data_IF_703252935247
#
_entry.id   IF_703252935247
#
_cell.length_a   1.000
_cell.length_b   1.000
_cell.length_c   1.000
_cell.angle_alpha   90.00
_cell.angle_beta   90.00
_cell.angle_gamma   90.00
#
_symmetry.space_group_name_H-M   'P 1'
#
loop_
_entity.id
_entity.type
_entity.pdbx_description
1 polymer ?
#
# COMPACT_ATOMS: atom_id res chain seq x y z
N UNK A 1 30.65 4.46 54.94
CA UNK A 1 32.30 4.51 55.28
C UNK A 1 32.87 2.78 56.18
N UNK A 2 33.56 2.91 56.35
CA UNK A 2 34.46 3.02 55.21
C UNK A 2 34.39 1.54 54.15
N UNK A 3 35.54 1.14 53.63
CA UNK A 3 37.04 1.67 53.29
C UNK A 3 37.25 1.50 52.09
N UNK A 4 38.74 0.73 51.59
CA UNK A 4 39.05 0.94 50.22
C UNK A 4 40.42 0.11 49.48
N UNK A 5 40.72 0.32 48.42
CA UNK A 5 42.10 -0.74 47.46
C UNK A 5 41.72 -1.94 47.17
N UNK A 6 42.37 -2.42 46.31
CA UNK A 6 43.14 -1.45 45.22
C UNK A 6 43.15 -2.43 43.70
N UNK A 7 43.61 -1.61 42.30
CA UNK A 7 44.25 -1.85 41.35
C UNK A 7 44.11 -2.87 40.63
N UNK A 8 44.39 -2.27 38.87
CA UNK A 8 43.62 -2.69 37.91
C UNK A 8 45.30 -3.62 36.70
N UNK A 9 45.16 -3.90 35.96
CA UNK A 9 44.50 -5.01 34.80
C UNK A 9 45.28 -5.87 34.33
N UNK A 10 45.48 -7.02 33.47
CA UNK A 10 45.74 -7.83 32.22
C UNK A 10 45.63 -8.63 31.68
N UNK A 11 45.53 -9.04 30.27
CA UNK A 11 45.19 -9.39 29.22
C UNK A 11 46.11 -11.08 29.02
N UNK A 12 45.99 -12.26 28.41
CA UNK A 12 45.13 -12.25 26.97
C UNK A 12 45.00 -13.93 26.54
N UNK A 13 44.73 -14.70 26.70
CA UNK A 13 44.52 -15.57 24.85
C UNK A 13 43.37 -16.52 24.87
N UNK A 14 43.09 -17.12 23.42
CA UNK A 14 42.04 -17.72 22.79
C UNK A 14 42.62 -18.96 22.16
N UNK A 15 42.24 -20.16 21.91
CA UNK A 15 42.04 -20.32 20.24
C UNK A 15 40.82 -21.37 19.56
N UNK A 16 41.42 -21.13 18.20
CA UNK A 16 40.41 -21.46 17.84
C UNK A 16 40.94 -23.04 16.55
N UNK A 17 40.73 -23.17 15.92
CA UNK A 17 39.75 -23.70 14.82
C UNK A 17 39.02 -25.45 14.38
N UNK A 18 37.86 -24.98 13.67
CA UNK A 18 37.60 -26.49 12.89
C UNK A 18 36.43 -25.91 12.05
N UNK A 19 35.84 -26.71 10.41
CA UNK A 19 35.85 -26.25 9.37
C UNK A 19 35.07 -27.13 8.65
N UNK A 20 33.96 -26.84 7.98
CA UNK A 20 33.35 -27.62 6.56
C UNK A 20 32.69 -27.11 5.43
N UNK A 21 32.36 -27.64 4.13
CA UNK A 21 32.64 -26.98 2.96
C UNK A 21 31.52 -27.74 2.01
N UNK A 22 30.75 -27.93 1.16
CA UNK A 22 30.07 -25.84 0.67
C UNK A 22 28.47 -26.87 -0.23
N UNK A 23 28.24 -25.95 -0.48
CA UNK A 23 28.18 -25.66 -2.38
C UNK A 23 27.09 -24.72 -2.43
N UNK A 24 27.11 -24.03 -3.33
CA UNK A 24 26.25 -22.95 -4.73
C UNK A 24 24.56 -23.86 -4.56
N UNK A 25 23.41 -22.93 -4.92
CA UNK A 25 23.30 -21.62 -5.01
C UNK A 25 22.66 -20.87 -3.86
N UNK A 26 22.07 -19.61 -4.58
CA UNK A 26 22.50 -18.19 -5.18
C UNK A 26 22.59 -16.71 -4.84
N UNK A 27 22.20 -15.83 -5.64
CA UNK A 27 22.97 -14.66 -4.75
C UNK A 27 21.81 -13.89 -4.04
N UNK A 28 22.16 -13.16 -3.21
CA UNK A 28 21.62 -12.92 -1.91
C UNK A 28 22.51 -11.67 -1.40
N UNK A 29 22.29 -10.35 -2.08
CA UNK A 29 23.23 -9.36 -1.64
C UNK A 29 22.63 -8.80 -0.19
N UNK A 30 23.18 -9.74 0.76
CA UNK A 30 23.34 -9.18 2.43
C UNK A 30 24.42 -8.21 2.42
N UNK A 31 23.89 -7.15 2.39
CA UNK A 31 25.26 -5.86 3.51
C UNK A 31 25.88 -6.45 4.53
N UNK A 32 26.50 -7.21 4.28
CA UNK A 32 27.45 -7.06 5.63
C UNK A 32 28.59 -6.32 5.71
N UNK A 33 28.53 -5.61 7.44
CA UNK A 33 30.28 -4.91 7.07
C UNK A 33 30.99 -5.70 7.46
N UNK A 34 31.83 -5.63 6.09
CA UNK A 34 32.71 -6.53 6.22
C UNK A 34 34.23 -6.08 6.98
N UNK A 35 34.37 -6.54 7.97
CA UNK A 35 35.91 -6.46 8.31
C UNK A 35 36.75 -6.34 7.64
N UNK A 36 37.69 -5.03 7.57
CA UNK A 36 38.91 -4.79 6.46
C UNK A 36 39.64 -5.08 7.81
N UNK A 37 40.18 -6.64 7.57
CA UNK A 37 41.20 -7.43 8.10
C UNK A 37 43.02 -6.39 6.90
N UNK A 38 43.32 -5.22 7.59
CA UNK A 38 44.61 -5.09 7.10
C UNK A 38 45.70 -5.82 7.38
N UNK A 39 46.36 -6.35 6.52
CA UNK A 39 47.40 -7.33 6.29
C UNK A 39 48.39 -6.03 5.83
N UNK A 40 49.27 -5.53 6.71
CA UNK A 40 50.49 -4.50 6.59
C UNK A 40 51.04 -4.71 8.09
N UNK A 41 52.45 -5.15 8.08
CA UNK A 41 53.16 -5.30 9.14
C UNK A 41 53.98 -3.78 8.81
N UNK A 42 53.27 -2.27 9.49
CA UNK A 42 53.83 -1.31 9.99
C UNK A 42 53.42 -0.91 11.15
N UNK A 43 54.29 -0.50 12.44
CA UNK A 43 53.64 0.37 13.03
C UNK A 43 52.94 2.25 12.92
N UNK A 44 51.57 2.09 12.60
CA UNK A 44 51.75 3.27 12.43
C UNK A 44 50.40 3.49 14.00
N UNK A 45 50.81 5.22 14.80
CA UNK A 45 50.27 5.04 16.61
C UNK A 45 49.16 5.83 15.71
N UNK A 46 47.50 6.38 16.65
CA UNK A 46 46.49 6.93 16.51
C UNK A 46 45.58 6.54 15.67
N UNK A 47 44.26 6.26 16.44
CA UNK A 47 43.16 5.79 15.55
C UNK A 47 42.39 7.05 15.42
N UNK A 48 42.64 7.89 15.26
CA UNK A 48 41.12 9.29 14.92
C UNK A 48 41.55 9.37 13.41
N UNK A 49 41.88 9.37 12.73
CA UNK A 49 42.40 9.72 11.11
C UNK A 49 41.69 8.74 10.15
N UNK A 50 41.16 7.46 10.16
CA UNK A 50 40.76 6.63 9.13
C UNK A 50 39.11 7.44 8.52
N UNK A 51 38.53 7.88 9.38
CA UNK A 51 37.12 8.04 9.31
C UNK A 51 36.93 9.54 8.19
N UNK A 52 38.07 10.07 8.86
CA UNK A 52 38.37 11.34 7.84
C UNK A 52 38.68 10.94 6.20
N UNK A 53 39.90 10.21 6.55
CA UNK A 53 40.15 10.15 4.83
C UNK A 53 39.02 9.08 3.58
N UNK A 54 38.25 8.40 4.19
CA UNK A 54 37.18 7.75 3.24
C UNK A 54 36.05 9.15 2.61
N UNK A 55 35.71 9.91 3.93
CA UNK A 55 34.54 10.96 3.54
C UNK A 55 36.15 11.79 2.30
N UNK A 56 37.18 12.28 2.43
CA UNK A 56 38.30 13.20 2.06
C UNK A 56 38.57 12.63 0.31
N UNK A 57 38.28 11.32 0.55
CA UNK A 57 38.41 10.70 -0.79
C UNK A 57 37.20 10.56 -1.97
N UNK A 58 36.14 10.89 -1.45
CA UNK A 58 34.94 11.42 -1.83
C UNK A 58 34.52 12.48 -2.59
N UNK A 59 35.58 13.18 -1.87
CA UNK A 59 35.14 14.76 -2.02
C UNK A 59 36.28 15.77 -2.20
N UNK A 60 37.50 14.69 -2.43
CA UNK A 60 38.66 15.81 -3.45
C UNK A 60 39.26 15.12 -4.63
N UNK A 61 39.22 16.45 -5.62
CA UNK A 61 39.65 16.02 -7.26
C UNK A 61 40.77 15.63 -7.13
N UNK A 62 41.36 14.92 -8.80
CA UNK A 62 42.40 14.70 -9.07
C UNK A 62 43.49 14.05 -8.42
N UNK A 63 43.93 12.33 -8.35
CA UNK A 63 45.15 11.61 -8.55
C UNK A 63 44.84 10.88 -9.39
N UNK A 64 45.45 11.08 -10.75
CA UNK A 64 45.94 10.20 -11.76
C UNK A 64 46.96 9.20 -11.39
N UNK A 65 47.18 8.06 -11.38
CA UNK A 65 47.87 7.13 -11.45
C UNK A 65 47.64 6.11 -12.57
N UNK A 66 48.77 6.92 -13.32
CA UNK A 66 49.51 5.68 -14.27
C UNK A 66 50.06 4.30 -13.74
N UNK A 67 49.35 3.13 -14.24
CA UNK A 67 49.92 2.21 -14.66
C UNK A 67 49.25 1.08 -15.23
N UNK A 68 49.87 0.50 -16.59
CA UNK A 68 49.71 -0.42 -17.66
C UNK A 68 48.15 0.08 -18.07
N UNK A 69 47.67 0.50 -19.36
CA UNK A 69 47.08 0.13 -20.46
C UNK A 69 45.73 -0.33 -20.03
N UNK A 70 44.72 -0.06 -19.16
CA UNK A 70 43.38 0.09 -19.33
C UNK A 70 43.27 1.34 -18.45
N UNK A 71 42.17 2.30 -19.33
CA UNK A 71 41.75 3.35 -18.84
C UNK A 71 40.17 2.40 -18.23
N UNK A 72 39.77 2.52 -17.24
CA UNK A 72 39.00 1.79 -16.57
C UNK A 72 38.11 3.83 -15.99
N UNK A 73 37.36 4.14 -17.16
CA UNK A 73 36.28 5.27 -16.66
C UNK A 73 35.36 5.22 -15.50
N UNK A 74 36.09 5.26 -14.36
CA UNK A 74 34.91 4.89 -13.12
C UNK A 74 33.90 5.68 -13.07
N UNK A 75 33.81 6.86 -14.24
CA UNK A 75 32.34 7.95 -14.06
C UNK A 75 31.58 7.08 -14.92
N UNK A 76 31.38 5.88 -15.48
CA UNK A 76 30.30 5.20 -15.80
C UNK A 76 29.78 4.25 -15.26
N UNK A 77 30.39 4.45 -13.80
CA UNK A 77 29.90 3.61 -13.08
C UNK A 77 28.65 3.61 -11.90
N UNK A 78 28.47 5.32 -11.89
CA UNK A 78 27.39 5.69 -11.41
C UNK A 78 26.19 6.61 -12.02
N UNK A 79 26.03 6.01 -13.19
CA UNK A 79 24.85 6.13 -13.99
C UNK A 79 23.79 6.18 -12.87
N UNK A 80 23.47 7.23 -12.23
CA UNK A 80 21.78 7.07 -11.32
C UNK A 80 21.02 6.85 -12.27
N UNK A 81 20.44 5.27 -11.73
CA UNK A 81 19.61 4.48 -12.44
C UNK A 81 18.25 5.63 -12.47
N UNK A 82 17.86 6.40 -12.80
CA UNK A 82 16.61 7.01 -12.32
C UNK A 82 15.23 6.25 -12.27
N UNK A 83 15.32 5.87 -11.36
CA UNK A 83 14.47 5.07 -10.86
C UNK A 83 12.85 5.90 -10.06
N UNK A 84 11.67 5.47 -10.89
CA UNK A 84 10.40 5.47 -11.21
C UNK A 84 9.68 4.72 -10.27
N UNK A 85 8.71 5.42 -9.00
CA UNK A 85 7.75 4.30 -8.40
C UNK A 85 6.54 4.81 -9.37
N UNK A 86 5.81 4.26 -9.18
CA UNK A 86 4.17 3.85 -10.07
C UNK A 86 3.41 3.46 -8.77
N UNK A 87 2.58 4.37 -8.16
CA UNK A 87 2.00 4.05 -6.49
C UNK A 87 0.06 4.19 -7.26
N UNK A 88 -0.41 3.35 -7.54
CA UNK A 88 -1.64 3.19 -7.48
C UNK A 88 -2.38 2.94 -6.75
N UNK A 89 -4.22 3.29 -6.34
CA UNK A 89 -5.00 3.05 -5.82
C UNK A 89 -5.12 1.88 -6.38
N UNK A 90 -5.92 1.13 -5.30
CA UNK A 90 -7.20 -0.37 -5.96
C UNK A 90 -8.59 -0.05 -6.64
N UNK A 91 -8.98 0.68 -5.81
CA UNK A 91 -10.62 0.44 -5.81
C UNK A 91 -11.27 1.94 -6.92
N UNK A 92 -11.53 1.65 -7.61
CA UNK A 92 -11.58 2.70 -8.99
C UNK A 92 -10.72 3.35 -10.15
N UNK A 93 -9.52 2.67 -9.63
CA UNK A 93 -8.17 3.00 -10.17
C UNK A 93 -7.44 2.38 -11.02
N UNK A 94 -7.26 0.51 -10.10
CA UNK A 94 -6.96 -0.51 -10.66
C UNK A 94 -7.90 -1.51 -11.03
N UNK A 95 -8.82 -1.33 -9.96
CA UNK A 95 -10.22 -2.47 -10.50
C UNK A 95 -11.76 -1.36 -10.88
N UNK A 96 -12.24 -2.22 -11.03
CA UNK A 96 -14.04 -1.59 -11.83
C UNK A 96 -14.60 -1.84 -10.41
N UNK A 97 -14.86 -0.88 -10.21
CA UNK A 97 -15.67 -1.24 -8.66
C UNK A 97 -17.25 -1.30 -8.85
N UNK A 98 -17.79 -2.21 -8.23
CA UNK A 98 -19.61 -1.95 -7.83
C UNK A 98 -19.58 -1.90 -6.74
N UNK A 99 -20.50 -1.27 -6.49
CA UNK A 99 -21.44 -1.38 -4.93
C UNK A 99 -22.57 -1.57 -5.08
N UNK A 100 -23.05 -2.14 -3.71
CA UNK A 100 -24.68 -2.35 -3.39
C UNK A 100 -24.96 -1.89 -2.20
N UNK A 101 -26.18 -0.94 -2.05
CA UNK A 101 -26.32 -0.52 -0.86
C UNK A 101 -28.07 -1.09 -0.17
N UNK A 102 -27.93 -0.84 0.98
CA UNK A 102 -29.12 -1.21 1.22
C UNK A 102 -29.52 -0.56 2.71
N UNK A 103 -30.97 0.37 2.77
CA UNK A 103 -31.54 0.69 3.53
C UNK A 103 -31.79 -0.08 4.73
N UNK A 104 -31.69 -0.66 5.87
CA UNK A 104 -32.24 -1.03 6.70
C UNK A 104 -33.59 -1.12 7.45
N UNK A 105 -33.65 0.64 7.30
CA UNK A 105 -34.96 0.98 8.14
C UNK A 105 -36.67 0.85 6.88
N UNK A 106 -36.42 1.14 5.64
CA UNK A 106 -37.23 0.89 4.64
C UNK A 106 -37.02 -0.08 3.53
N UNK A 107 -35.55 -1.33 4.00
CA UNK A 107 -35.29 -1.94 3.12
C UNK A 107 -35.21 -1.71 0.76
N UNK A 108 -34.94 -0.38 1.09
CA UNK A 108 -34.72 0.07 -0.40
C UNK A 108 -33.33 0.56 -0.66
N UNK A 109 -33.20 0.32 -1.68
CA UNK A 109 -31.90 1.09 -2.16
C UNK A 109 -31.97 2.27 -2.62
N UNK A 110 -31.21 3.30 -1.62
CA UNK A 110 -30.92 4.59 -1.76
C UNK A 110 -31.40 5.38 -3.45
N UNK A 111 -32.02 6.34 -3.15
CA UNK A 111 -31.82 6.47 -4.59
C UNK A 111 -30.53 6.98 -5.25
N UNK A 112 -30.42 7.01 -6.82
CA UNK A 112 -29.16 7.34 -7.30
C UNK A 112 -27.56 6.16 -6.97
N UNK A 113 -27.04 6.41 -7.58
CA UNK A 113 -25.59 5.30 -7.30
C UNK A 113 -24.27 6.39 -6.71
N UNK A 114 -24.68 6.50 -5.53
CA UNK A 114 -24.34 6.68 -3.97
C UNK A 114 -23.33 6.01 -3.82
N UNK A 115 -22.09 6.84 -3.67
CA UNK A 115 -20.68 6.33 -3.29
C UNK A 115 -21.23 6.05 -1.62
N UNK A 116 -20.35 5.16 -1.13
CA UNK A 116 -20.44 4.94 0.23
C UNK A 116 -19.55 6.03 1.38
N UNK A 117 -19.03 6.54 0.73
CA UNK A 117 -18.09 7.86 1.52
C UNK A 117 -19.11 8.83 1.20
N UNK A 118 -19.95 9.67 0.04
CA UNK A 118 -21.09 9.94 0.06
C UNK A 118 -21.99 9.81 1.16
N UNK A 119 -22.67 9.04 1.14
CA UNK A 119 -23.70 8.45 2.09
C UNK A 119 -23.46 8.77 3.65
N UNK A 120 -22.21 8.18 3.47
CA UNK A 120 -21.33 8.53 4.89
C UNK A 120 -21.08 9.98 5.37
N UNK A 121 -20.70 10.83 4.41
CA UNK A 121 -20.77 12.29 4.22
C UNK A 121 -22.30 13.31 4.50
N UNK A 122 -23.22 12.74 4.56
CA UNK A 122 -24.80 13.10 4.40
C UNK A 122 -24.93 13.74 5.99
N UNK A 123 -24.30 12.36 7.15
CA UNK A 123 -24.65 12.99 8.20
C UNK A 123 -23.21 12.80 9.16
N UNK A 124 -23.37 13.84 10.01
CA UNK A 124 -21.82 13.18 10.74
C UNK A 124 -21.85 12.42 12.00
N UNK A 125 -22.61 12.12 12.18
CA UNK A 125 -22.62 10.71 13.06
C UNK A 125 -22.65 9.34 12.17
N UNK A 126 -22.77 9.42 11.18
CA UNK A 126 -22.46 8.44 10.13
C UNK A 126 -20.77 7.49 9.87
N UNK A 127 -20.76 6.48 9.72
CA UNK A 127 -19.29 5.74 10.23
C UNK A 127 -19.85 4.63 9.15
N UNK A 128 -18.78 4.50 8.18
CA UNK A 128 -18.60 3.23 7.65
C UNK A 128 -17.55 2.74 7.93
N UNK A 129 -18.00 0.85 8.23
CA UNK A 129 -17.79 -0.49 9.01
C UNK A 129 -17.29 -0.89 7.57
N UNK A 130 -16.23 -1.82 7.83
CA UNK A 130 -16.01 -2.76 7.23
C UNK A 130 -16.02 -4.08 7.93
N UNK A 131 -17.16 -5.21 7.79
CA UNK A 131 -17.08 -6.37 8.95
C UNK A 131 -16.29 -7.59 8.07
N UNK A 132 -15.47 -8.01 8.77
CA UNK A 132 -14.65 -9.13 8.90
C UNK A 132 -15.37 -10.64 8.20
N UNK A 133 -16.22 -10.25 7.91
CA UNK A 133 -17.67 -11.61 7.08
C UNK A 133 -16.65 -12.58 6.11
N UNK A 134 -17.12 -13.84 5.92
CA UNK A 134 -16.55 -14.78 5.22
C UNK A 134 -17.90 -14.45 4.13
N UNK A 135 -17.85 -14.38 2.80
CA UNK A 135 -19.18 -14.33 2.21
C UNK A 135 -19.92 -15.50 1.79
N UNK A 136 -19.36 -16.56 1.99
CA UNK A 136 -19.93 -17.86 1.86
C UNK A 136 -20.69 -18.53 3.03
N UNK A 137 -20.13 -17.70 4.23
CA UNK A 137 -21.26 -18.36 5.55
C UNK A 137 -22.14 -17.36 5.50
N UNK A 138 -21.89 -16.13 5.39
CA UNK A 138 -23.15 -15.02 5.45
C UNK A 138 -24.44 -15.65 4.56
N UNK A 139 -23.95 -16.00 3.49
CA UNK A 139 -24.88 -16.64 2.39
C UNK A 139 -25.36 -18.10 2.40
N UNK A 140 -25.01 -18.79 3.68
CA UNK A 140 -25.50 -20.11 4.22
C UNK A 140 -26.36 -19.71 5.65
N UNK A 141 -26.30 -18.27 6.24
CA UNK A 141 -26.81 -18.00 7.58
C UNK A 141 -28.65 -18.07 7.39
N UNK A 142 -29.20 -18.18 7.93
CA UNK A 142 -30.43 -18.00 7.94
C UNK A 142 -31.42 -16.73 7.94
N UNK A 143 -31.47 -16.19 6.58
CA UNK A 143 -31.90 -14.94 6.67
C UNK A 143 -32.74 -14.21 7.77
N UNK A 144 -33.33 -14.89 7.99
CA UNK A 144 -34.44 -13.95 9.29
C UNK A 144 -33.83 -13.72 10.77
N UNK A 145 -32.67 -14.11 10.82
CA UNK A 145 -31.56 -13.69 11.80
C UNK A 145 -31.53 -12.83 11.81
N UNK A 146 -30.65 -11.62 12.76
CA UNK A 146 -30.03 -11.00 13.24
C UNK A 146 -28.65 -10.87 12.85
N UNK A 147 -28.22 -9.98 12.02
CA UNK A 147 -26.86 -9.39 11.57
C UNK A 147 -26.01 -9.88 13.15
N UNK A 148 -26.85 -8.73 14.48
CA UNK A 148 -25.94 -8.36 15.60
C UNK A 148 -25.55 -9.61 15.55
N UNK A 149 -26.46 -10.82 16.25
CA UNK A 149 -26.65 -11.75 16.69
C UNK A 149 -25.24 -12.91 15.90
N UNK A 150 -25.75 -13.02 14.84
CA UNK A 150 -24.61 -13.10 13.81
C UNK A 150 -22.92 -13.02 14.07
N UNK A 151 -22.56 -11.96 14.38
CA UNK A 151 -21.45 -11.07 14.15
C UNK A 151 -20.96 -11.90 15.63
N UNK A 152 -21.68 -11.39 16.57
CA UNK A 152 -21.57 -12.16 17.92
C UNK A 152 -21.13 -13.79 18.32
N UNK A 153 -21.80 -14.00 18.09
CA UNK A 153 -21.75 -16.02 17.76
C UNK A 153 -20.00 -16.20 17.09
N UNK A 154 -20.19 -15.47 15.76
CA UNK A 154 -19.04 -15.78 14.89
C UNK A 154 -17.78 -15.03 15.71
N UNK A 155 -17.84 -13.95 16.36
CA UNK A 155 -16.97 -12.91 16.99
C UNK A 155 -16.18 -12.55 15.80
N UNK A 156 -17.32 -11.80 14.88
CA UNK A 156 -16.99 -11.64 13.86
C UNK A 156 -16.08 -10.31 14.12
N UNK A 157 -14.49 -9.95 14.02
CA UNK A 157 -14.29 -8.53 13.88
C UNK A 157 -14.74 -7.53 12.68
N UNK A 158 -14.34 -6.22 13.34
CA UNK A 158 -14.63 -5.32 12.26
C UNK A 158 -13.46 -4.22 12.28
N UNK A 159 -13.13 -3.23 10.90
CA UNK A 159 -12.61 -2.14 10.92
C UNK A 159 -13.36 -1.01 10.83
N UNK A 160 -13.07 0.09 11.26
CA UNK A 160 -13.67 1.25 11.00
C UNK A 160 -12.75 2.16 9.74
N UNK A 161 -13.85 2.39 8.29
CA UNK A 161 -13.38 1.94 7.55
C UNK A 161 -13.43 3.73 6.96
N UNK A 162 -14.24 4.54 7.31
CA UNK A 162 -14.90 6.01 7.02
C UNK A 162 -15.40 7.15 8.08
N UNK A 163 -15.36 8.18 8.58
CA UNK A 163 -16.11 8.75 9.65
C UNK A 163 -15.36 9.99 9.75
N UNK A 164 -16.55 10.95 10.32
CA UNK A 164 -16.09 12.69 10.53
C UNK A 164 -15.21 12.90 11.31
N UNK A 165 -15.25 11.73 12.73
CA UNK A 165 -14.83 11.90 13.70
C UNK A 165 -13.84 10.95 14.34
N UNK A 166 -12.99 11.32 15.03
CA UNK A 166 -12.38 10.26 16.17
C UNK A 166 -12.93 9.70 16.70
N UNK A 167 -12.82 8.15 16.49
CA UNK A 167 -14.20 7.19 17.25
C UNK A 167 -12.98 5.69 18.13
N UNK A 168 -13.47 5.75 19.56
CA UNK A 168 -13.55 4.85 19.82
C UNK A 168 -13.82 3.47 19.35
N UNK A 169 -13.15 2.15 19.05
CA UNK A 169 -14.13 1.14 18.39
C UNK A 169 -15.05 0.76 19.36
N UNK A 170 -15.47 0.85 20.61
CA UNK A 170 -15.88 0.13 21.41
C UNK A 170 -17.50 0.44 21.59
N UNK A 171 -17.54 1.84 21.16
CA UNK A 171 -19.24 2.89 20.63
C UNK A 171 -19.65 2.30 19.65
N UNK A 172 -18.80 1.75 18.22
CA UNK A 172 -19.54 1.71 16.82
C UNK A 172 -19.35 0.08 17.26
N UNK A 173 -18.69 -1.13 18.20
CA UNK A 173 -18.85 -2.83 18.82
C UNK A 173 -20.60 -2.70 18.91
N UNK A 174 -20.50 -1.60 20.33
CA UNK A 174 -21.84 -1.90 21.03
C UNK A 174 -23.28 -1.50 19.99
N UNK A 175 -22.90 -0.78 19.14
CA UNK A 175 -24.37 -0.79 17.92
C UNK A 175 -24.30 -1.87 17.13
N UNK A 176 -22.88 -2.64 16.44
CA UNK A 176 -23.05 -3.63 15.21
C UNK A 176 -23.54 -4.43 16.45
N UNK A 177 -23.17 -4.83 17.85
CA UNK A 177 -23.14 -6.17 17.86
C UNK A 177 -24.73 -6.26 19.41
N UNK A 178 -25.12 -5.31 19.43
CA UNK A 178 -26.84 -4.97 19.73
C UNK A 178 -27.69 -4.56 19.15
N UNK A 179 -27.60 -4.34 17.91
CA UNK A 179 -28.79 -3.04 16.93
C UNK A 179 -29.88 -4.96 16.68
N UNK A 180 -30.92 -4.16 16.48
CA UNK A 180 -32.14 -5.11 16.65
C UNK A 180 -33.01 -5.08 15.05
N UNK A 181 -32.57 -4.53 14.07
CA UNK A 181 -32.97 -4.19 12.70
C UNK A 181 -32.33 -4.91 11.83
N UNK A 182 -30.98 -4.59 11.89
CA UNK A 182 -30.58 -5.56 10.41
C UNK A 182 -30.16 -6.64 10.24
N UNK A 183 -31.24 -7.39 9.27
CA UNK A 183 -31.04 -8.48 8.98
C UNK A 183 -30.29 -9.40 8.61
N UNK A 184 -29.67 -10.52 8.41
CA UNK A 184 -28.82 -11.50 7.62
C UNK A 184 -29.18 -11.44 6.09
N UNK A 185 -30.41 -11.23 5.80
CA UNK A 185 -31.37 -11.44 4.87
C UNK A 185 -30.61 -10.02 3.95
N UNK A 186 -30.73 -8.85 4.48
CA UNK A 186 -30.05 -7.30 3.90
C UNK A 186 -28.70 -7.51 3.55
N UNK A 187 -27.86 -7.84 4.26
CA UNK A 187 -26.42 -8.29 3.89
C UNK A 187 -25.96 -9.32 2.83
N UNK A 188 -27.08 -10.46 3.04
CA UNK A 188 -27.21 -11.17 1.75
C UNK A 188 -27.66 -10.68 0.14
N UNK A 189 -28.70 -9.68 0.05
CA UNK A 189 -29.36 -8.97 -0.92
C UNK A 189 -27.86 -8.21 -1.42
N UNK A 190 -27.30 -7.43 -0.70
CA UNK A 190 -25.72 -6.61 -1.23
C UNK A 190 -25.01 -7.39 -1.91
N UNK A 191 -24.02 -8.33 -1.28
CA UNK A 191 -23.52 -9.37 -1.38
C UNK A 191 -24.13 -10.01 -2.99
N UNK A 192 -25.01 -10.63 -2.40
CA UNK A 192 -26.07 -11.13 -3.71
C UNK A 192 -26.06 -10.01 -5.53
N UNK A 193 -26.03 -8.90 -5.12
CA UNK A 193 -25.84 -8.36 -6.36
C UNK A 193 -24.75 -7.54 -6.30
N UNK A 194 -23.97 -7.37 -5.58
CA UNK A 194 -22.61 -7.07 -6.05
C UNK A 194 -21.81 -8.19 -6.63
N UNK A 195 -22.63 -10.10 -6.42
CA UNK A 195 -21.66 -10.46 -6.83
C UNK A 195 -22.58 -11.16 -8.24
N UNK A 196 -23.64 -10.81 -8.59
CA UNK A 196 -24.42 -11.15 -9.82
C UNK A 196 -23.76 -10.08 -10.78
N UNK A 197 -23.34 -9.37 -10.54
CA UNK A 197 -22.89 -8.09 -11.41
C UNK A 197 -21.14 -8.38 -11.64
N UNK A 198 -20.54 -8.79 -11.13
CA UNK A 198 -18.56 -9.45 -11.27
C UNK A 198 -18.76 -10.44 -11.73
N UNK A 199 -19.43 -11.49 -11.16
CA UNK A 199 -18.60 -12.90 -11.65
C UNK A 199 -19.66 -12.72 -12.86
N UNK A 200 -20.28 -11.89 -13.89
CA UNK A 200 -20.45 -11.77 -15.54
C UNK A 200 -19.50 -11.37 -15.93
N UNK A 201 -18.50 -10.36 -15.30
CA UNK A 201 -17.57 -10.03 -16.04
C UNK A 201 -15.95 -10.04 -16.28
N UNK A 202 -15.87 -11.48 -14.71
CA UNK A 202 -14.44 -11.61 -14.54
C UNK A 202 -14.58 -12.95 -13.79
N UNK A 203 -13.94 -14.12 -13.83
CA UNK A 203 -13.73 -15.50 -13.38
C UNK A 203 -12.95 -15.26 -11.44
N UNK A 204 -12.44 -14.42 -11.47
CA UNK A 204 -11.80 -13.40 -10.36
C UNK A 204 -12.30 -12.25 -9.80
N UNK A 205 -12.84 -12.06 -8.98
CA UNK A 205 -12.72 -10.36 -8.08
C UNK A 205 -12.83 -10.79 -6.21
N UNK A 206 -12.75 -9.47 -5.82
CA UNK A 206 -12.58 -9.13 -4.63
C UNK A 206 -13.91 -8.55 -4.08
N UNK A 207 -14.21 -8.89 -3.24
CA UNK A 207 -15.60 -8.55 -2.30
C UNK A 207 -15.61 -8.45 -1.25
N UNK A 208 -16.18 -7.24 -0.78
CA UNK A 208 -16.07 -6.90 0.84
C UNK A 208 -17.51 -6.67 1.15
N UNK A 209 -17.68 -6.84 2.55
CA UNK A 209 -19.24 -6.63 3.20
C UNK A 209 -19.07 -5.62 4.17
N UNK A 210 -20.26 -4.76 4.74
CA UNK A 210 -19.72 -3.67 5.42
C UNK A 210 -21.12 -3.16 5.83
N UNK A 211 -21.12 -2.16 7.09
CA UNK A 211 -22.61 -0.94 7.39
C UNK A 211 -21.90 0.56 7.42
N UNK A 212 -23.62 0.85 7.21
CA UNK A 212 -22.91 2.47 7.89
C UNK A 212 -23.99 2.16 9.70
N UNK A 213 -23.06 2.68 10.10
CA UNK A 213 -23.71 2.72 11.43
C UNK A 213 -23.84 3.98 11.97
N UNK A 214 -25.11 4.81 12.65
CA UNK A 214 -25.47 5.74 13.06
C UNK A 214 -25.37 6.10 14.67
N UNK A 215 -24.26 6.61 15.14
CA UNK A 215 -23.95 7.48 16.63
C UNK A 215 -24.96 7.65 17.26
N UNK A 216 -25.92 8.77 16.73
CA UNK A 216 -27.12 9.38 16.93
C UNK A 216 -28.19 8.30 17.57
N UNK A 217 -28.40 7.85 16.50
CA UNK A 217 -29.51 7.18 16.64
C UNK A 217 -29.08 5.37 17.00
N UNK A 218 -27.81 5.08 17.64
CA UNK A 218 -27.44 4.00 18.10
C UNK A 218 -27.49 2.82 17.10
N UNK A 219 -27.65 2.50 15.75
CA UNK A 219 -28.28 1.35 14.88
C UNK A 219 -27.71 1.25 13.55
N UNK A 220 -27.56 0.25 12.93
CA UNK A 220 -27.15 0.17 11.48
C UNK A 220 -28.40 0.96 10.43
N UNK A 221 -27.53 1.82 10.21
CA UNK A 221 -28.84 2.32 8.93
C UNK A 221 -28.51 1.80 7.74
N UNK A 222 -27.25 1.17 7.50
CA UNK A 222 -27.23 0.59 5.97
C UNK A 222 -26.55 -0.61 6.08
N UNK A 223 -26.71 -2.09 4.84
CA UNK A 223 -25.70 -2.77 4.78
C UNK A 223 -25.09 -2.97 3.57
N UNK A 224 -24.06 -3.21 3.12
CA UNK A 224 -23.29 -2.44 2.37
C UNK A 224 -22.31 -3.65 1.70
N UNK A 225 -22.28 -3.90 0.56
CA UNK A 225 -21.37 -4.60 -0.15
C UNK A 225 -20.65 -4.21 -1.51
N UNK A 226 -19.18 -4.08 -2.00
CA UNK A 226 -18.36 -3.68 -2.91
C UNK A 226 -17.44 -4.63 -3.30
N UNK A 227 -17.69 -5.16 -4.71
CA UNK A 227 -16.65 -5.81 -5.42
C UNK A 227 -16.44 -5.32 -6.38
N UNK A 228 -14.98 -5.64 -6.39
CA UNK A 228 -13.99 -5.68 -7.63
C UNK A 228 -13.32 -5.96 -8.46
N UNK A 229 -13.10 -6.03 -9.78
CA UNK A 229 -12.10 -7.01 -11.01
C UNK A 229 -11.15 -5.98 -11.36
N UNK A 230 -10.38 -6.46 -12.09
CA UNK A 230 -9.33 -5.30 -12.80
C UNK A 230 -9.87 -4.91 -13.78
N UNK A 231 -9.52 -3.79 -14.90
CA UNK A 231 -9.54 -3.24 -15.67
C UNK A 231 -9.13 -4.13 -16.66
N UNK A 232 -9.67 -4.27 -18.18
CA UNK A 232 -8.87 -4.65 -19.28
C UNK A 232 -7.47 -3.94 -19.53
N UNK A 233 -6.28 -4.94 -19.60
CA UNK A 233 -5.21 -4.67 -19.54
C UNK A 233 -4.23 -4.19 -18.19
N UNK A 234 -4.91 -3.98 -17.43
CA UNK A 234 -4.37 -4.12 -15.98
C UNK A 234 -2.73 -4.65 -16.12
N UNK A 235 -2.59 -6.13 -15.92
CA UNK A 235 -1.79 -7.18 -16.14
C UNK A 235 -1.01 -6.88 -17.07
N UNK A 236 -1.07 -6.81 -18.00
CA UNK A 236 0.00 -5.86 -19.33
C UNK A 236 0.50 -5.08 -18.98
N UNK A 237 -0.37 -3.93 -18.80
CA UNK A 237 0.17 -2.34 -18.15
C UNK A 237 0.99 -2.54 -16.94
N UNK A 238 1.01 -3.16 -15.49
CA UNK A 238 1.97 -3.96 -14.63
C UNK A 238 3.09 -4.30 -15.50
N UNK A 239 2.96 -5.52 -16.06
CA UNK A 239 3.85 -6.09 -16.76
C UNK A 239 4.74 -5.50 -17.80
N UNK A 240 4.43 -4.08 -18.24
CA UNK A 240 5.28 -3.08 -19.48
C UNK A 240 5.72 -2.55 -18.73
N UNK A 241 5.39 -1.79 -17.43
CA UNK A 241 6.28 -0.81 -16.32
C UNK A 241 7.45 -1.84 -15.80
N UNK A 242 6.90 -2.76 -15.17
CA UNK A 242 8.16 -3.92 -14.79
C UNK A 242 9.12 -4.10 -15.70
N UNK A 243 9.11 -4.38 -17.17
CA UNK A 243 9.91 -4.42 -17.88
C UNK A 243 10.03 -3.06 -18.31
N UNK A 244 9.72 -1.72 -18.12
CA UNK A 244 11.02 -0.78 -18.11
C UNK A 244 11.79 -0.45 -17.00
N UNK A 245 11.57 -1.41 -16.00
CA UNK A 245 12.44 -1.19 -14.78
C UNK A 245 11.42 -0.31 -13.53
N UNK A 246 10.25 0.41 -13.79
CA UNK A 246 9.35 0.99 -12.93
C UNK A 246 9.11 0.02 -11.42
N UNK A 247 9.06 0.51 -10.77
CA UNK A 247 8.43 -0.51 -9.37
C UNK A 247 6.98 0.31 -9.12
N UNK A 248 6.37 -0.98 -9.37
CA UNK A 248 4.90 -0.81 -9.06
C UNK A 248 4.41 -0.98 -7.96
N UNK A 249 3.57 -0.37 -7.03
CA UNK A 249 2.99 -0.24 -5.77
C UNK A 249 1.04 -0.36 -5.87
N UNK A 250 0.35 -0.73 -5.13
CA UNK A 250 -1.02 -0.57 -4.19
C UNK A 250 -0.82 -0.11 -3.09
N UNK A 251 -1.63 1.05 -2.66
CA UNK A 251 -2.10 1.63 -1.56
C UNK A 251 -3.52 1.94 -1.66
N UNK A 252 -4.36 0.80 -0.81
CA UNK A 252 -5.69 0.97 -0.61
C UNK A 252 -6.17 0.84 0.87
N UNK A 253 -7.16 1.51 1.44
CA UNK A 253 -7.74 1.00 2.63
C UNK A 253 -8.44 -0.36 2.72
N UNK A 254 -8.72 -1.38 1.64
CA UNK A 254 -8.65 -2.20 1.78
C UNK A 254 -7.68 -3.36 2.42
N UNK A 255 -8.18 -4.75 3.46
CA UNK A 255 -7.60 -5.14 3.61
C UNK A 255 -6.01 -5.73 3.18
N UNK A 256 -4.92 -5.96 3.34
CA UNK A 256 -3.90 -6.53 2.81
C UNK A 256 -3.71 -8.14 2.34
N UNK A 257 -4.45 -9.03 2.82
CA UNK A 257 -4.51 -10.01 2.58
C UNK A 257 -5.84 -10.24 0.93
N UNK A 258 -6.20 -9.21 0.85
CA UNK A 258 -6.87 -9.14 -0.36
C UNK A 258 -6.68 -8.70 -1.79
N UNK A 259 -5.86 -7.41 -0.89
CA UNK A 259 -4.87 -6.90 -1.94
C UNK A 259 -4.20 -7.50 -2.41
N UNK A 260 -3.29 -8.16 -1.86
CA UNK A 260 -2.42 -9.41 -2.12
C UNK A 260 -2.77 -10.44 -2.96
N UNK A 261 -3.93 -10.78 -2.99
CA UNK A 261 -4.64 -11.69 -3.87
C UNK A 261 -4.96 -11.28 -4.86
N UNK A 262 -5.06 -9.86 -5.07
CA UNK A 262 -5.18 -9.10 -6.63
C UNK A 262 -3.85 -9.24 -7.05
N UNK A 263 -2.60 -8.62 -6.73
CA UNK A 263 -1.22 -7.81 -6.67
C UNK A 263 -1.02 -9.26 -7.51
N UNK A 264 -0.89 -10.45 -7.36
CA UNK A 264 -0.70 -11.22 -7.44
C UNK A 264 -1.13 -12.25 -8.45
N UNK A 265 -2.21 -11.74 -8.98
CA UNK A 265 -2.85 -11.73 -10.12
C UNK A 265 -2.57 -10.74 -11.31
N UNK A 266 -2.34 -9.40 -10.98
CA UNK A 266 -1.61 -8.57 -11.88
C UNK A 266 -0.74 -8.78 -11.78
N UNK A 267 0.38 -9.08 -11.12
CA UNK A 267 1.75 -9.31 -11.37
C UNK A 267 2.51 -8.51 -10.10
N UNK A 268 2.15 -7.68 -9.08
CA UNK A 268 2.64 -6.94 -8.48
C UNK A 268 3.14 -7.96 -7.08
N UNK A 269 4.44 -7.83 -6.54
CA UNK A 269 5.07 -7.98 -5.62
C UNK A 269 4.33 -7.83 -4.13
N UNK A 270 3.82 -8.81 -3.53
CA UNK A 270 3.65 -8.70 -2.12
C UNK A 270 3.68 -7.46 -0.99
N UNK A 271 5.67 -7.06 -0.69
CA UNK A 271 5.90 -6.14 -0.53
C UNK A 271 5.45 -4.96 -0.91
N UNK A 272 5.34 -4.60 -2.24
CA UNK A 272 4.51 -3.43 -2.41
C UNK A 272 3.02 -3.07 -2.04
N UNK A 273 1.83 -4.15 -1.41
CA UNK A 273 1.36 -4.11 -0.83
C UNK A 273 0.99 -3.29 0.14
N UNK A 274 0.62 -1.76 -0.38
CA UNK A 274 -0.13 -1.47 1.36
C UNK A 274 -1.50 -1.37 1.46
N UNK A 275 -2.35 -1.97 2.59
CA UNK A 275 -3.39 -1.99 2.63
C UNK A 275 -3.77 -1.53 3.77
N UNK A 276 -5.14 -1.52 4.46
CA UNK A 276 -5.39 -0.52 5.39
C UNK A 276 -4.73 0.90 5.26
N UNK A 277 -4.68 1.35 4.38
CA UNK A 277 -3.89 2.77 4.03
C UNK A 277 -4.93 3.72 4.47
N UNK A 278 -5.13 4.71 5.16
CA UNK A 278 -5.97 5.54 5.16
C UNK A 278 -5.10 6.93 4.44
N UNK A 279 -6.27 7.99 3.79
CA UNK A 279 -5.94 9.27 3.23
C UNK A 279 -4.73 9.45 3.37
N UNK A 280 -3.56 9.78 4.86
CA UNK A 280 -2.94 10.07 5.19
C UNK A 280 -1.55 9.05 5.45
N UNK A 281 -1.88 7.70 5.57
CA UNK A 281 -1.34 6.83 5.24
C UNK A 281 -0.68 6.59 3.67
N UNK A 282 -1.73 6.68 2.68
CA UNK A 282 -1.19 6.83 1.28
C UNK A 282 -0.29 8.01 1.13
N UNK A 283 -0.51 9.05 1.76
CA UNK A 283 0.20 10.56 1.58
C UNK A 283 1.93 10.45 2.02
N UNK A 284 1.66 9.25 3.19
CA UNK A 284 3.38 8.94 4.26
C UNK A 284 3.58 7.92 3.43
N UNK A 285 3.26 7.12 2.47
CA UNK A 285 4.08 6.17 1.59
C UNK A 285 4.15 6.74 0.24
N UNK A 286 4.02 7.69 -0.45
CA UNK A 286 4.06 8.77 -1.40
C UNK A 286 5.13 9.47 -1.08
N UNK A 287 5.21 9.92 0.22
CA UNK A 287 6.62 10.82 0.53
C UNK A 287 7.77 9.82 1.11
N UNK A 288 7.77 8.89 1.59
CA UNK A 288 8.44 7.61 1.94
C UNK A 288 9.32 7.18 0.49
N UNK A 289 8.37 6.73 -0.38
CA UNK A 289 8.68 6.59 -1.72
C UNK A 289 9.82 7.60 -2.50
N UNK A 290 9.28 8.94 -2.09
CA UNK A 290 10.27 9.88 -2.72
C UNK A 290 11.85 10.04 -2.14
N UNK A 291 12.07 8.95 -0.96
CA UNK A 291 13.17 9.13 -0.35
C UNK A 291 14.30 7.70 -1.40
N UNK A 292 13.59 7.28 -1.94
CA UNK A 292 13.67 5.58 -3.08
C UNK A 292 14.23 6.27 -3.99
N UNK A 293 13.25 6.58 -4.76
CA UNK A 293 13.11 6.57 -6.16
C UNK A 293 13.06 8.41 -6.25
N UNK A 294 13.67 8.39 -7.38
CA UNK A 294 13.82 10.00 -8.36
C UNK A 294 12.72 10.47 -8.60
N UNK A 295 11.60 9.46 -8.81
CA UNK A 295 9.83 10.09 -9.64
C UNK A 295 8.97 9.31 -8.61
N UNK A 296 7.89 10.06 -7.86
CA UNK A 296 6.78 8.85 -7.76
C UNK A 296 5.49 9.41 -8.50
N UNK A 297 5.15 8.72 -9.11
CA UNK A 297 3.58 9.12 -9.84
C UNK A 297 2.47 8.22 -8.97
N UNK A 298 1.70 9.35 -8.73
CA UNK A 298 0.63 8.30 -7.87
C UNK A 298 -0.68 8.49 -8.95
N UNK A 299 -1.23 7.53 -8.98
CA UNK A 299 -2.80 7.43 -9.49
C UNK A 299 -3.66 6.85 -8.83
N UNK A 300 -4.14 7.67 -8.74
CA UNK A 300 -6.08 7.68 -7.75
C UNK A 300 -6.91 8.12 -9.05
N UNK A 301 -8.34 7.62 -8.41
CA UNK A 301 -9.85 8.24 -8.83
C UNK A 301 -10.50 9.32 -7.78
N UNK A 302 -10.01 9.44 -6.35
CA UNK A 302 -11.59 10.01 -5.85
C UNK A 302 -10.46 10.61 -4.63
N UNK A 303 -11.45 11.11 -4.11
CA UNK A 303 -10.55 12.21 -2.77
C UNK A 303 -9.84 11.57 -1.81
N UNK A 304 -9.81 10.43 -1.49
CA UNK A 304 -9.39 9.64 -0.66
C UNK A 304 -7.84 9.56 -0.98
N UNK A 305 -7.49 9.95 -2.28
CA UNK A 305 -6.09 9.73 -3.29
C UNK A 305 -5.78 11.66 -3.13
N UNK A 306 -6.62 12.59 -2.99
CA UNK A 306 -5.97 13.66 -2.83
C UNK A 306 -4.59 14.02 -2.26
N UNK A 307 -4.60 13.65 -1.25
CA UNK A 307 -3.55 14.36 -0.16
C UNK A 307 -1.84 13.63 -0.79
N UNK A 308 -2.37 11.90 -1.40
CA UNK A 308 -1.42 11.23 -1.49
C UNK A 308 -0.80 11.82 -3.32
N UNK A 309 -1.80 12.51 -4.26
CA UNK A 309 -1.48 12.87 -5.45
C UNK A 309 -0.73 14.67 -5.39
N UNK A 310 -1.13 14.96 -4.35
CA UNK A 310 -0.81 16.16 -3.59
C UNK A 310 1.18 16.20 -3.20
N UNK A 311 1.04 14.80 -2.67
CA UNK A 311 2.58 14.73 -2.25
C UNK A 311 3.66 13.84 -3.59
N UNK A 312 3.04 13.65 -4.53
CA UNK A 312 3.61 12.98 -5.75
C UNK A 312 4.35 13.99 -6.16
N UNK A 313 5.35 13.41 -7.28
CA UNK A 313 5.93 13.89 -8.23
C UNK A 313 5.19 14.26 -9.31
N UNK A 314 4.39 13.28 -9.93
CA UNK A 314 3.42 13.36 -11.03
C UNK A 314 2.06 12.70 -10.51
N UNK A 315 0.60 13.05 -10.58
CA UNK A 315 -0.35 12.99 -10.43
C UNK A 315 -1.11 12.71 -11.25
N UNK A 316 -1.85 11.39 -11.03
CA UNK A 316 -2.50 10.62 -12.69
C UNK A 316 -4.06 10.68 -11.82
N UNK A 317 -4.46 11.39 -12.41
CA UNK A 317 -6.22 11.15 -11.88
C UNK A 317 -6.97 10.06 -13.52
N UNK A 318 -7.50 9.03 -12.75
CA UNK A 318 -8.16 7.82 -13.35
C UNK A 318 -9.65 8.61 -13.59
N UNK A 319 -10.30 8.43 -14.50
CA UNK A 319 -11.92 8.40 -15.17
C UNK A 319 -12.41 7.57 -15.16
N UNK A 320 -11.80 5.99 -15.49
CA UNK A 320 -12.56 5.24 -16.19
C UNK A 320 -13.73 4.44 -15.34
N UNK A 321 -13.12 4.61 -14.28
CA UNK A 321 -14.33 4.44 -13.01
C UNK A 321 -15.82 5.42 -13.14
N UNK A 322 -16.68 4.86 -13.51
CA UNK A 322 -18.00 6.38 -13.62
C UNK A 322 -18.19 7.01 -12.34
N UNK A 323 -18.43 8.21 -12.17
CA UNK A 323 -18.83 8.69 -10.80
C UNK A 323 -18.59 10.22 -10.89
N UNK A 324 -19.32 10.93 -9.69
CA UNK A 324 -18.73 12.15 -9.78
C UNK A 324 -18.13 12.28 -8.81
N UNK A 325 -17.13 13.40 -9.24
CA UNK A 325 -15.68 14.07 -9.04
C UNK A 325 -15.50 15.23 -8.51
N UNK A 326 -15.21 15.77 -7.65
CA UNK A 326 -14.68 16.94 -6.71
C UNK A 326 -13.71 17.76 -7.91
N UNK A 327 -14.23 18.85 -8.04
CA UNK A 327 -13.42 19.75 -8.95
C UNK A 327 -11.84 19.55 -8.94
N UNK A 328 -11.03 19.49 -7.26
CA UNK A 328 -10.47 19.94 -6.92
C UNK A 328 -9.30 18.84 -6.89
N UNK A 329 -9.99 17.29 -7.67
CA UNK A 329 -9.29 16.42 -8.10
C UNK A 329 -8.67 16.33 -9.37
N UNK A 330 -9.24 17.36 -10.13
CA UNK A 330 -8.93 17.90 -11.56
C UNK A 330 -7.62 18.99 -11.25
N UNK A 331 -7.87 19.84 -10.45
CA UNK A 331 -7.02 20.81 -10.16
C UNK A 331 -5.46 20.66 -9.96
N UNK A 332 -5.54 19.63 -9.09
CA UNK A 332 -4.70 18.64 -8.42
C UNK A 332 -3.84 17.87 -9.32
N UNK A 333 -4.48 17.40 -10.37
CA UNK A 333 -3.68 15.98 -11.48
C UNK A 333 -2.95 16.59 -12.69
N UNK A 334 -1.67 16.29 -12.77
CA UNK A 334 -1.49 16.65 -13.82
C UNK A 334 -1.47 16.37 -15.06
N UNK A 335 -2.26 14.79 -14.54
CA UNK A 335 -2.59 14.29 -15.99
C UNK A 335 -3.96 13.36 -15.68
N UNK A 336 -5.10 13.72 -16.85
CA UNK A 336 -6.38 12.83 -16.80
C UNK A 336 -6.62 12.06 -17.66
N UNK A 337 -6.62 10.92 -17.43
CA UNK A 337 -6.73 9.26 -18.40
C UNK A 337 -8.67 8.82 -18.34
N UNK A 338 -8.69 8.21 -19.23
CA UNK A 338 -10.08 7.63 -19.28
C UNK A 338 -9.64 6.13 -19.24
N UNK A 339 -8.48 5.62 -19.26
CA UNK A 339 -8.37 4.31 -19.53
C UNK A 339 -6.74 4.17 -18.93
N UNK A 340 -7.13 3.63 -17.54
CA UNK A 340 -6.20 3.43 -16.75
C UNK A 340 -4.11 2.70 -17.36
N UNK A 341 -4.28 2.14 -18.88
CA UNK A 341 -3.10 1.83 -19.28
C UNK A 341 -2.46 2.74 -20.13
N UNK A 342 -3.16 3.64 -19.96
CA UNK A 342 -2.07 5.11 -20.51
C UNK A 342 -1.45 5.47 -19.51
N UNK A 343 -1.43 4.99 -18.48
CA UNK A 343 0.00 5.39 -16.98
C UNK A 343 0.90 5.19 -17.76
N UNK A 344 0.93 3.60 -19.21
CA UNK A 344 2.64 3.40 -19.23
C UNK A 344 2.58 4.56 -20.46
N UNK A 345 2.02 5.37 -20.71
CA UNK A 345 2.53 6.44 -21.94
C UNK A 345 3.24 7.51 -21.15
N UNK A 346 2.91 7.55 -20.04
CA UNK A 346 3.13 8.89 -18.97
C UNK A 346 4.09 8.59 -18.39
N UNK A 347 4.39 7.18 -17.72
CA UNK A 347 5.34 6.96 -17.33
C UNK A 347 6.93 6.50 -18.14
N UNK A 348 6.42 6.62 -19.68
CA UNK A 348 7.99 6.17 -20.19
C UNK A 348 8.23 7.17 -20.91
N UNK A 349 7.55 8.56 -21.26
CA UNK A 349 8.25 9.71 -21.14
C UNK A 349 9.04 10.30 -20.15
N UNK A 350 8.42 9.84 -18.61
CA UNK A 350 9.72 9.87 -17.56
C UNK A 350 10.99 8.94 -17.46
N UNK A 351 10.50 7.75 -18.58
CA UNK A 351 12.16 6.90 -18.31
C UNK A 351 12.77 7.42 -19.73
N UNK A 352 12.51 7.53 -20.18
CA UNK A 352 13.02 7.62 -21.70
C UNK A 352 13.40 8.87 -22.21
N UNK A 353 13.12 10.45 -21.17
CA UNK A 353 13.51 11.58 -20.86
C UNK A 353 14.61 11.44 -19.56
N UNK A 354 15.12 10.46 -19.01
CA UNK A 354 15.93 10.37 -17.85
C UNK A 354 17.17 9.24 -18.30
N UNK A 355 17.21 9.12 -19.94
CA UNK A 355 17.89 8.11 -20.42
C UNK A 355 18.79 9.07 -21.19
N UNK A 356 18.37 10.40 -21.12
CA UNK A 356 19.47 11.19 -22.19
C UNK A 356 20.38 12.40 -21.71
N UNK A 357 20.53 12.48 -20.40
CA UNK A 357 21.22 13.18 -19.52
C UNK A 357 22.04 12.06 -18.74
#
# INVERSE_FOLDING_TARGET
MPLSFKKIPGYLCIPAPQAFSVHFYDFIFSVKLCHISVLSRETVSRPKACATWLLQALFREKTIHQNKGRIIDIRNRIRIKMTVAAVFDSAGTLLRTVRSVLSVSDHQVPDACVETTTLTFQDPDRILVLLNLHSREIMQADPDGLLSEYLTETKTGFGISCGRQVIVSDVVGSILYQDTEARIADMQKVIRDCWMTVSKQSESFALNAGAIVNLRTEKIEFTIAAAGYPFPGVREMVATLHGMGVAVFIASGDRTAKLEMIADQIGIPRNRVHGVATPVTKAQIVQNLKTEYNVVVMTGDGINDLSAMKSADIAVLTVQQEGKRPEILYETADYVIDNICDTVRIVKGLVDGCEME
#
